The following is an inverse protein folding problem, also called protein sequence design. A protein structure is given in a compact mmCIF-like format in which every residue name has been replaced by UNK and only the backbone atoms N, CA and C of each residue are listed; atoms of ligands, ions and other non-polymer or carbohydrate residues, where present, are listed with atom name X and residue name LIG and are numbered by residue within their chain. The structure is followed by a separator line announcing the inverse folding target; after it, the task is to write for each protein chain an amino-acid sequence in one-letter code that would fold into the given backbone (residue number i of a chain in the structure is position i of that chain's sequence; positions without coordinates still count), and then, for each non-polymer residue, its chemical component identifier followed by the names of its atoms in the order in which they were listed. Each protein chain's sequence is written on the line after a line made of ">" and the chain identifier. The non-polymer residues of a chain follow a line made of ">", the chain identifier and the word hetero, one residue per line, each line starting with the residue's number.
data_IF_947910058425
#
_entry.id   IF_947910058425
#
_cell.length_a   1.000
_cell.length_b   1.000
_cell.length_c   1.000
_cell.angle_alpha   90.00
_cell.angle_beta   90.00
_cell.angle_gamma   90.00
#
_symmetry.space_group_name_H-M   'P 1'
#
loop_
_entity.id
_entity.type
_entity.pdbx_description
1 polymer ?
#
# COMPACT_ATOMS: atom_id res chain seq x y z
N UNK A 1 82.17 49.71 -6.29
CA UNK A 1 80.36 49.02 -6.87
C UNK A 1 79.97 48.04 -6.11
N UNK A 2 78.96 48.14 -5.71
CA UNK A 2 78.71 47.11 -4.69
C UNK A 2 76.89 45.85 -5.97
N UNK A 3 77.42 44.74 -5.66
CA UNK A 3 76.06 43.91 -6.00
C UNK A 3 75.09 44.27 -5.20
N UNK A 4 73.64 44.22 -6.35
CA UNK A 4 72.41 44.35 -5.42
C UNK A 4 72.12 42.65 -5.73
N UNK A 5 71.81 42.18 -4.44
CA UNK A 5 71.35 41.13 -4.63
C UNK A 5 69.85 40.92 -4.44
N UNK A 6 69.49 40.59 -5.94
CA UNK A 6 67.90 40.05 -6.43
C UNK A 6 67.35 39.37 -5.60
N UNK A 7 66.10 39.42 -4.52
CA UNK A 7 65.01 39.10 -3.39
C UNK A 7 63.96 37.99 -4.32
N UNK A 8 64.17 36.64 -4.80
CA UNK A 8 63.66 35.45 -5.23
C UNK A 8 62.92 35.24 -4.02
N UNK A 9 61.21 36.45 -4.29
CA UNK A 9 60.47 36.15 -3.49
C UNK A 9 59.51 34.84 -4.04
N UNK A 10 59.89 33.51 -3.13
CA UNK A 10 59.02 32.21 -3.64
C UNK A 10 57.29 32.71 -3.26
N UNK A 11 56.50 32.44 -3.96
CA UNK A 11 55.04 32.52 -4.15
C UNK A 11 54.50 31.00 -3.10
N UNK A 12 54.61 31.33 -2.24
CA UNK A 12 54.00 30.04 -1.27
C UNK A 12 52.66 29.69 -1.94
N UNK A 13 52.76 29.24 -2.53
CA UNK A 13 51.10 28.84 -3.29
C UNK A 13 50.83 27.70 -2.23
N UNK A 14 49.67 28.51 -1.47
CA UNK A 14 48.86 27.62 -0.47
C UNK A 14 48.31 26.50 -1.02
N UNK A 15 48.94 25.28 -0.84
CA UNK A 15 48.61 23.52 -1.73
C UNK A 15 46.92 23.87 -1.11
N UNK A 16 46.18 24.06 -1.42
CA UNK A 16 44.50 23.14 -1.03
C UNK A 16 44.80 21.94 -0.52
N UNK A 17 45.17 21.47 -0.03
CA UNK A 17 44.61 20.12 0.62
C UNK A 17 43.30 19.81 0.52
N UNK A 18 43.00 19.72 -1.17
CA UNK A 18 41.64 18.99 -0.48
C UNK A 18 41.13 17.71 -0.04
N UNK A 19 40.83 18.04 1.42
CA UNK A 19 40.57 16.70 1.92
C UNK A 19 39.41 16.06 0.85
N UNK A 20 39.95 15.01 0.34
CA UNK A 20 39.29 14.02 0.52
C UNK A 20 38.14 13.74 1.29
N UNK A 21 36.62 13.51 0.97
CA UNK A 21 35.75 13.23 2.02
C UNK A 21 36.62 11.36 2.44
N UNK A 22 36.56 11.56 3.66
CA UNK A 22 37.61 10.69 4.38
C UNK A 22 36.63 8.79 4.62
N UNK A 23 36.68 8.28 3.91
CA UNK A 23 35.87 7.04 3.95
C UNK A 23 35.40 6.10 4.42
N UNK A 24 35.42 6.61 6.08
CA UNK A 24 35.03 6.44 7.45
C UNK A 24 33.59 6.88 7.17
N UNK A 25 32.77 7.75 6.58
CA UNK A 25 31.52 7.63 6.27
C UNK A 25 31.01 6.91 5.00
N UNK A 26 31.65 5.96 4.09
CA UNK A 26 31.45 4.87 3.36
C UNK A 26 31.14 3.68 4.24
N UNK A 27 30.78 3.25 5.40
CA UNK A 27 29.80 2.29 6.12
C UNK A 27 28.96 2.84 6.45
N UNK A 28 28.53 3.67 7.06
CA UNK A 28 26.92 4.06 7.50
C UNK A 28 26.40 4.16 6.46
N UNK A 29 27.15 4.96 4.95
CA UNK A 29 25.73 4.76 3.86
C UNK A 29 25.19 3.34 3.33
N UNK A 30 25.94 2.10 3.18
CA UNK A 30 25.70 0.97 2.81
C UNK A 30 24.36 0.62 4.47
N UNK A 31 25.13 0.62 5.58
CA UNK A 31 24.14 -0.04 6.28
C UNK A 31 22.62 1.05 6.29
N UNK A 32 22.32 2.40 5.91
CA UNK A 32 21.18 3.26 5.62
C UNK A 32 20.53 2.34 4.50
N UNK A 33 21.30 2.08 3.78
CA UNK A 33 20.75 1.42 2.19
C UNK A 33 20.21 0.10 2.44
N UNK A 34 20.80 -0.58 3.40
CA UNK A 34 20.20 -1.78 3.77
C UNK A 34 18.92 -1.69 4.79
N UNK A 35 19.28 -0.72 5.43
CA UNK A 35 18.15 -0.38 6.22
C UNK A 35 16.82 -0.20 5.77
N UNK A 36 16.85 1.04 4.91
CA UNK A 36 16.10 1.34 3.94
C UNK A 36 15.23 0.03 3.07
N UNK A 37 15.89 -0.49 2.58
CA UNK A 37 15.64 -1.77 1.93
C UNK A 37 15.11 -2.68 2.64
N UNK A 38 15.49 -2.82 3.69
CA UNK A 38 14.52 -3.71 4.94
C UNK A 38 12.95 -3.46 4.96
N UNK A 39 13.43 -2.18 5.63
CA UNK A 39 11.89 -1.26 5.66
C UNK A 39 11.16 -1.00 4.51
N UNK A 40 11.44 -0.82 3.25
CA UNK A 40 10.58 -1.14 2.04
C UNK A 40 10.06 -2.68 1.83
N UNK A 41 10.75 -3.25 2.27
CA UNK A 41 11.11 -5.27 1.49
C UNK A 41 9.57 -5.59 2.79
N UNK A 42 9.79 -4.87 3.82
CA UNK A 42 8.95 -5.13 5.30
C UNK A 42 7.21 -4.11 4.68
N UNK A 43 7.44 -3.42 4.31
CA UNK A 43 6.37 -2.26 3.87
C UNK A 43 5.42 -3.17 2.57
N UNK A 44 6.25 -3.64 1.59
CA UNK A 44 5.42 -4.51 0.41
C UNK A 44 5.08 -5.67 1.06
N UNK A 45 5.95 -6.15 2.08
CA UNK A 45 5.38 -7.54 2.72
C UNK A 45 4.18 -7.24 3.58
N UNK A 46 3.77 -6.30 4.17
CA UNK A 46 2.69 -5.86 4.98
C UNK A 46 1.42 -5.42 3.66
N UNK A 47 2.02 -4.66 2.86
CA UNK A 47 0.92 -4.39 1.87
C UNK A 47 0.18 -5.77 1.30
N UNK A 48 1.38 -6.74 0.95
CA UNK A 48 0.70 -8.33 0.69
C UNK A 48 -0.04 -8.63 1.45
N UNK A 49 -0.14 -8.55 2.62
CA UNK A 49 -0.69 -9.25 3.86
C UNK A 49 -2.01 -8.60 4.13
N UNK A 50 -2.19 -7.36 3.91
CA UNK A 50 -3.03 -6.55 4.36
C UNK A 50 -4.12 -6.81 3.17
N UNK A 51 -3.69 -6.94 1.88
CA UNK A 51 -4.54 -7.02 0.63
C UNK A 51 -5.54 -7.86 1.18
N UNK A 52 -5.08 -9.34 1.51
CA UNK A 52 -6.10 -10.74 1.53
C UNK A 52 -6.56 -10.78 2.89
N UNK A 53 -6.35 -9.70 3.79
CA UNK A 53 -7.38 -9.00 4.92
C UNK A 53 -8.63 -8.20 4.61
N UNK A 54 -7.90 -7.49 3.39
CA UNK A 54 -9.22 -6.40 2.85
C UNK A 54 -10.37 -6.86 2.52
N UNK A 55 -9.82 -8.30 1.49
CA UNK A 55 -10.46 -8.94 0.45
C UNK A 55 -11.97 -9.52 0.90
N UNK A 56 -11.72 -10.15 2.52
CA UNK A 56 -12.43 -10.69 3.10
C UNK A 56 -13.46 -9.31 4.09
N UNK A 57 -13.22 -8.33 4.27
CA UNK A 57 -14.00 -7.18 4.75
C UNK A 57 -14.56 -6.57 4.11
N UNK A 58 -14.20 -6.09 1.97
CA UNK A 58 -14.96 -6.10 0.91
C UNK A 58 -15.88 -6.80 0.49
N UNK A 59 -15.84 -8.28 0.86
CA UNK A 59 -16.43 -9.23 0.36
C UNK A 59 -17.75 -9.08 1.18
N UNK A 60 -17.54 -9.12 2.67
CA UNK A 60 -18.69 -8.66 3.52
C UNK A 60 -19.54 -7.34 3.26
N UNK A 61 -19.03 -6.07 2.74
CA UNK A 61 -19.25 -5.16 2.84
C UNK A 61 -20.59 -5.11 1.37
N UNK A 62 -19.65 -5.63 0.58
CA UNK A 62 -20.67 -5.98 -0.46
C UNK A 62 -21.79 -7.38 -0.43
N UNK A 63 -21.19 -7.85 0.37
CA UNK A 63 -23.08 -9.34 0.67
C UNK A 63 -23.76 -8.38 1.59
N UNK A 64 -23.79 -7.50 2.38
CA UNK A 64 -24.12 -6.58 3.20
C UNK A 64 -25.27 -5.27 2.60
N UNK A 65 -24.62 -4.84 1.22
CA UNK A 65 -25.10 -4.16 0.43
C UNK A 65 -26.03 -4.84 -0.44
N UNK A 66 -25.83 -6.14 -1.05
CA UNK A 66 -26.14 -6.75 -2.15
C UNK A 66 -27.67 -7.30 -1.03
N UNK A 67 -27.72 -7.54 -0.35
CA UNK A 67 -28.86 -8.16 1.37
C UNK A 67 -29.93 -7.45 1.52
N UNK A 68 -29.44 -5.94 1.60
CA UNK A 68 -30.47 -4.76 1.65
C UNK A 68 -30.95 -4.40 0.19
N UNK A 69 -30.52 -4.12 -0.60
CA UNK A 69 -30.78 -4.27 -1.88
C UNK A 69 -31.79 -4.89 -2.39
N UNK A 70 -31.43 -6.20 -1.98
CA UNK A 70 -32.45 -7.18 -2.49
C UNK A 70 -33.56 -8.11 -1.48
N UNK A 71 -33.22 -7.38 -0.37
CA UNK A 71 -34.28 -7.17 0.81
C UNK A 71 -35.79 -6.06 0.53
N UNK A 72 -35.37 -4.81 -0.57
CA UNK A 72 -35.99 -4.11 -0.66
C UNK A 72 -36.41 -4.27 -2.06
N UNK A 73 -35.64 -4.57 -3.27
CA UNK A 73 -36.10 -4.37 -4.52
C UNK A 73 -36.11 -5.56 -5.10
N UNK A 74 -35.91 -6.53 -4.68
CA UNK A 74 -35.56 -8.57 -5.39
C UNK A 74 -34.16 -8.58 -5.77
N UNK A 75 -34.20 -9.71 -6.22
CA UNK A 75 -32.72 -10.32 -6.65
C UNK A 75 -31.58 -9.92 -7.86
N UNK A 76 -32.50 -8.98 -8.80
CA UNK A 76 -31.66 -8.06 -10.07
C UNK A 76 -31.22 -7.15 -9.57
N UNK A 77 -31.92 -6.32 -8.27
CA UNK A 77 -30.83 -5.20 -7.79
C UNK A 77 -30.33 -5.99 -6.61
N UNK A 78 -30.04 -6.67 -6.26
CA UNK A 78 -29.14 -7.45 -4.95
C UNK A 78 -28.02 -7.91 -6.17
N UNK A 79 -28.32 -8.48 -7.33
CA UNK A 79 -27.26 -8.79 -8.22
C UNK A 79 -25.97 -7.31 -8.69
N UNK A 80 -27.33 -6.44 -9.29
CA UNK A 80 -26.74 -4.99 -9.45
C UNK A 80 -25.68 -4.63 -8.57
N UNK A 81 -26.11 -4.65 -7.20
CA UNK A 81 -25.38 -3.57 -6.05
C UNK A 81 -24.22 -4.95 -5.85
N UNK A 82 -24.31 -5.48 -5.91
CA UNK A 82 -22.65 -6.70 -5.92
C UNK A 82 -22.17 -6.50 -7.16
N UNK A 83 -22.32 -6.61 -7.71
CA UNK A 83 -21.41 -5.78 -9.21
C UNK A 83 -20.82 -4.56 -8.78
N UNK A 84 -21.69 -3.34 -8.94
CA UNK A 84 -21.14 -2.14 -8.52
C UNK A 84 -20.55 -2.11 -7.54
N UNK A 85 -19.70 -3.34 -6.35
CA UNK A 85 -19.30 -3.40 -5.73
C UNK A 85 -18.10 -4.82 -5.61
N UNK A 86 -17.99 -4.96 -7.37
CA UNK A 86 -16.74 -5.85 -7.22
C UNK A 86 -16.84 -7.04 -7.04
N UNK A 87 -18.54 -8.15 -6.67
CA UNK A 87 -19.04 -9.10 -6.51
C UNK A 87 -19.79 -9.76 -7.36
N UNK A 88 -19.53 -10.83 -7.01
CA UNK A 88 -20.71 -11.62 -7.83
C UNK A 88 -21.62 -12.40 -6.97
N UNK A 89 -23.34 -12.02 -7.30
CA UNK A 89 -23.87 -13.07 -6.97
C UNK A 89 -23.74 -14.63 -6.80
N UNK A 90 -23.69 -14.97 -6.03
CA UNK A 90 -23.57 -16.44 -6.55
C UNK A 90 -25.28 -17.38 -5.57
N UNK A 91 -25.50 -16.66 -5.01
CA UNK A 91 -26.82 -17.51 -4.31
C UNK A 91 -28.29 -15.93 -3.73
N UNK A 92 -29.12 -16.21 -3.91
CA UNK A 92 -29.93 -15.22 -3.40
C UNK A 92 -31.36 -16.20 -2.87
N UNK A 93 -31.40 -16.13 -1.77
CA UNK A 93 -32.89 -16.71 -0.99
C UNK A 93 -33.37 -15.55 -0.56
N UNK A 94 -34.65 -15.55 -0.72
CA UNK A 94 -35.91 -14.87 -0.07
C UNK A 94 -36.73 -15.71 0.84
N UNK A 95 -36.93 -15.39 1.70
CA UNK A 95 -37.73 -16.39 2.85
C UNK A 95 -38.52 -15.06 3.60
N UNK A 96 -39.83 -15.84 3.53
CA UNK A 96 -40.84 -13.96 4.13
C UNK A 96 -40.51 -13.27 4.44
N UNK A 97 -39.11 -12.84 5.34
CA UNK A 97 -39.42 -11.33 6.03
C UNK A 97 -37.38 -11.10 5.46
N UNK A 98 -37.21 -12.15 5.75
CA UNK A 98 -35.28 -12.38 5.37
C UNK A 98 -35.00 -12.65 4.08
N UNK A 99 -33.89 -12.02 3.66
CA UNK A 99 -33.28 -12.30 2.74
C UNK A 99 -31.90 -12.76 2.90
N UNK A 100 -30.68 -13.55 2.50
CA UNK A 100 -29.81 -14.36 2.91
C UNK A 100 -28.97 -14.20 1.23
N UNK A 101 -28.09 -13.21 1.12
CA UNK A 101 -27.39 -12.84 0.21
C UNK A 101 -25.78 -13.73 0.23
N UNK A 102 -25.45 -14.86 -0.57
CA UNK A 102 -23.82 -14.88 -1.00
C UNK A 102 -23.50 -14.31 -2.09
N UNK A 103 -22.04 -13.41 -1.75
CA UNK A 103 -21.18 -13.13 -3.34
C UNK A 103 -20.26 -13.31 -3.19
N UNK A 104 -19.30 -13.90 -4.01
CA UNK A 104 -17.84 -14.19 -4.11
C UNK A 104 -17.33 -12.58 -4.65
N UNK A 105 -16.14 -11.94 -3.67
CA UNK A 105 -15.12 -11.45 -4.70
C UNK A 105 -13.28 -11.82 -4.45
N UNK A 106 -13.32 -11.69 -5.84
CA UNK A 106 -12.24 -12.52 -6.17
C UNK A 106 -12.30 -14.22 -5.59
N UNK A 107 -11.36 -14.47 -4.82
CA UNK A 107 -11.45 -16.16 -4.03
C UNK A 107 -12.09 -16.22 -2.95
N UNK A 108 -12.87 -15.24 -2.32
CA UNK A 108 -13.20 -15.20 -1.21
C UNK A 108 -14.82 -14.82 -1.30
N UNK A 109 -15.64 -16.07 -0.38
CA UNK A 109 -16.86 -16.29 -0.32
C UNK A 109 -17.59 -15.43 0.88
N UNK A 110 -18.20 -14.22 0.59
CA UNK A 110 -19.08 -13.79 1.85
C UNK A 110 -20.94 -13.91 1.81
N UNK A 111 -21.37 -14.43 2.79
CA UNK A 111 -22.56 -14.35 3.69
C UNK A 111 -23.63 -13.22 4.14
N UNK A 112 -24.23 -12.37 3.68
CA UNK A 112 -25.12 -11.47 4.42
C UNK A 112 -26.42 -11.84 4.66
N UNK A 113 -27.36 -11.30 5.72
CA UNK A 113 -28.78 -11.53 5.79
C UNK A 113 -29.36 -10.46 6.11
N UNK A 114 -30.30 -10.17 5.15
CA UNK A 114 -31.17 -8.65 5.57
C UNK A 114 -32.80 -8.87 5.92
N UNK A 115 -33.24 -8.61 6.36
CA UNK A 115 -34.66 -8.54 7.14
C UNK A 115 -34.85 -6.98 7.03
N UNK A 116 -36.56 -7.27 6.30
CA UNK A 116 -37.44 -6.47 6.07
C UNK A 116 -38.51 -5.69 7.16
N UNK A 117 -38.02 -4.54 7.91
CA UNK A 117 -38.25 -3.80 8.99
C UNK A 117 -39.04 -3.08 8.29
N UNK A 118 -40.61 -2.80 7.92
CA UNK A 118 -41.57 -1.59 7.82
C UNK A 118 -41.72 -0.75 8.93
#
# INVERSE_FOLDING_TARGET
>A
MGLVPCRHHRVHAHRWVRSAPSVEAGQVLPLFAVMILFVLLIGVGLMRLAGGLTDRARARTAADAAALAGARDGEDMAGRVAEENNARLEQYVAQDREVEVTVRVGDERATARAQLRW
#
